data_IF_667391705938
#
_entry.id   IF_667391705938
#
_cell.length_a   1.000
_cell.length_b   1.000
_cell.length_c   1.000
_cell.angle_alpha   90.00
_cell.angle_beta   90.00
_cell.angle_gamma   90.00
#
_symmetry.space_group_name_H-M   'P 1'
#
loop_
_entity.id
_entity.type
_entity.pdbx_description
1 polymer ?
#
# COMPACT_ATOMS: atom_id res chain seq x y z
N UNK A 1 -18.89 -6.25 14.04
CA UNK A 1 -17.51 -5.44 14.09
C UNK A 1 -18.80 -4.07 14.49
N UNK A 2 -18.81 -3.06 15.50
CA UNK A 2 -19.59 -2.25 15.92
C UNK A 2 -19.08 -0.91 15.21
N UNK A 3 -19.92 -0.26 14.60
CA UNK A 3 -20.07 1.14 14.13
C UNK A 3 -18.20 1.75 13.81
N UNK A 4 -18.57 2.00 15.21
CA UNK A 4 -17.49 2.92 15.90
C UNK A 4 -15.79 2.01 15.84
N UNK A 5 -15.90 0.57 15.66
CA UNK A 5 -14.32 -0.15 15.14
C UNK A 5 -14.59 -0.07 13.40
N UNK A 6 -15.16 0.17 13.09
CA UNK A 6 -15.15 0.37 11.69
C UNK A 6 -14.19 1.84 10.98
N UNK A 7 -14.86 2.90 11.68
CA UNK A 7 -14.45 4.17 11.37
C UNK A 7 -12.78 4.14 11.87
N UNK A 8 -12.50 3.90 13.14
CA UNK A 8 -11.31 3.83 13.58
C UNK A 8 -10.13 3.00 13.11
N UNK A 9 -11.02 1.78 12.55
CA UNK A 9 -9.99 1.03 11.81
C UNK A 9 -9.38 1.26 10.20
N UNK A 10 -10.65 1.91 9.94
CA UNK A 10 -10.45 3.04 8.19
C UNK A 10 -9.89 4.25 8.29
N UNK A 11 -9.41 4.58 9.58
CA UNK A 11 -8.14 5.99 9.83
C UNK A 11 -7.30 5.43 10.00
N UNK A 12 -6.81 4.37 10.36
CA UNK A 12 -5.64 3.52 10.50
C UNK A 12 -4.80 3.55 9.20
N UNK A 13 -6.15 2.67 8.48
CA UNK A 13 -5.51 2.26 6.99
C UNK A 13 -5.15 3.25 5.98
N UNK A 14 -6.01 4.28 6.09
CA UNK A 14 -5.85 5.82 5.46
C UNK A 14 -4.41 6.29 6.33
N UNK A 15 -4.15 6.45 7.19
CA UNK A 15 -2.77 6.83 7.82
C UNK A 15 -1.46 6.31 7.22
N UNK A 16 -1.60 4.51 6.99
CA UNK A 16 -1.26 3.67 6.92
C UNK A 16 -0.66 3.90 5.20
N UNK A 17 -1.32 4.11 4.56
CA UNK A 17 -1.32 4.71 3.13
C UNK A 17 -0.72 5.55 2.70
N UNK A 18 -0.86 6.53 3.73
CA UNK A 18 -0.34 8.06 3.49
C UNK A 18 0.88 7.68 3.79
N UNK A 19 1.33 7.18 5.20
CA UNK A 19 2.79 6.94 5.28
C UNK A 19 3.79 5.85 4.42
N UNK A 20 3.47 5.39 4.33
CA UNK A 20 3.55 4.42 2.60
C UNK A 20 4.08 5.06 1.64
N UNK A 21 3.07 5.92 0.95
CA UNK A 21 3.24 6.50 -0.14
C UNK A 21 4.24 7.93 0.29
N UNK A 22 4.13 8.65 1.25
CA UNK A 22 5.09 9.52 1.29
C UNK A 22 6.53 8.93 1.77
N UNK A 23 6.88 7.87 2.69
CA UNK A 23 8.05 7.18 3.21
C UNK A 23 8.76 6.54 1.59
N UNK A 24 7.68 5.96 0.97
CA UNK A 24 8.08 4.99 -0.60
C UNK A 24 8.85 6.39 -1.47
N UNK A 25 8.39 7.65 -1.60
CA UNK A 25 8.89 8.44 -2.59
C UNK A 25 9.54 9.00 -2.00
N UNK A 26 10.21 9.17 -0.80
CA UNK A 26 11.12 10.28 -0.12
C UNK A 26 12.33 8.52 -0.57
N UNK A 27 12.09 7.86 -0.45
CA UNK A 27 13.07 6.74 -0.57
C UNK A 27 12.96 6.55 -1.96
N UNK A 28 12.55 6.14 -3.16
CA UNK A 28 12.36 5.93 -4.16
C UNK A 28 13.25 7.20 -4.86
N UNK A 29 12.87 8.62 -4.33
CA UNK A 29 13.78 9.39 -4.77
C UNK A 29 15.44 9.84 -4.86
N UNK A 30 15.41 9.14 -3.51
CA UNK A 30 16.82 8.87 -3.17
C UNK A 30 17.84 8.15 -4.03
N UNK A 31 16.95 6.48 -3.89
CA UNK A 31 17.58 5.50 -4.69
C UNK A 31 17.82 6.04 -6.12
N UNK A 32 16.64 6.62 -7.09
CA UNK A 32 17.05 7.02 -8.28
C UNK A 32 17.78 8.00 -8.36
N UNK A 33 17.85 8.79 -7.90
CA UNK A 33 19.39 9.75 -7.43
C UNK A 33 20.52 9.74 -7.69
N UNK A 34 20.78 8.45 -6.75
CA UNK A 34 22.49 7.79 -6.67
C UNK A 34 22.32 7.03 -7.90
N UNK A 35 21.43 6.37 -8.25
CA UNK A 35 21.55 5.55 -9.68
C UNK A 35 21.93 6.68 -10.64
N UNK A 36 21.28 7.72 -11.23
CA UNK A 36 20.88 8.35 -11.72
C UNK A 36 22.64 9.27 -11.98
N UNK A 37 22.93 9.70 -10.69
CA UNK A 37 24.39 10.00 -10.95
C UNK A 37 25.69 8.86 -11.36
N UNK A 38 25.45 7.51 -11.52
CA UNK A 38 26.21 6.75 -11.53
C UNK A 38 25.76 6.04 -13.53
N UNK A 39 24.45 6.23 -13.67
CA UNK A 39 24.33 5.41 -14.93
C UNK A 39 24.41 6.69 -16.20
N UNK A 40 23.49 7.98 -15.69
CA UNK A 40 23.03 9.03 -16.65
C UNK A 40 21.71 8.40 -17.61
N UNK A 41 20.63 8.23 -16.86
CA UNK A 41 19.57 7.77 -17.08
C UNK A 41 18.78 8.66 -17.72
N UNK A 42 18.16 8.93 -18.76
CA UNK A 42 16.97 9.31 -19.43
C UNK A 42 15.96 9.55 -18.26
N UNK A 43 15.21 10.48 -18.55
CA UNK A 43 13.87 10.57 -18.21
C UNK A 43 12.70 9.79 -17.43
N UNK A 44 12.18 8.73 -18.96
CA UNK A 44 11.25 7.92 -18.86
C UNK A 44 12.16 6.54 -18.32
N UNK A 45 13.43 6.39 -18.18
CA UNK A 45 13.89 5.62 -17.24
C UNK A 45 14.00 5.40 -15.91
N UNK A 46 13.80 6.96 -15.58
CA UNK A 46 14.02 7.61 -14.07
C UNK A 46 12.58 7.52 -13.61
N UNK A 47 12.00 7.34 -14.43
CA UNK A 47 10.31 7.80 -14.17
C UNK A 47 9.86 6.06 -13.59
N UNK A 48 10.47 5.09 -14.75
CA UNK A 48 9.97 3.95 -14.29
C UNK A 48 11.10 3.27 -12.95
N UNK A 49 11.69 3.90 -12.99
CA UNK A 49 12.24 3.13 -11.97
C UNK A 49 11.70 3.81 -10.20
N UNK A 50 11.05 5.01 -10.32
CA UNK A 50 10.58 5.56 -9.50
C UNK A 50 9.29 4.65 -9.31
N UNK A 51 8.45 4.88 -10.28
CA UNK A 51 7.44 4.03 -10.45
C UNK A 51 7.21 2.28 -9.51
N UNK A 52 8.60 1.84 -10.20
CA UNK A 52 9.08 0.04 -9.77
C UNK A 52 8.93 0.16 -8.21
N UNK A 53 10.31 1.38 -7.42
CA UNK A 53 10.64 1.63 -6.38
C UNK A 53 9.53 1.48 -5.17
N UNK A 54 9.18 2.84 -5.91
CA UNK A 54 7.86 3.31 -5.03
C UNK A 54 6.67 1.85 -4.87
N UNK A 55 5.99 1.57 -5.62
CA UNK A 55 5.70 0.49 -5.47
C UNK A 55 6.18 -0.90 -4.53
N UNK A 56 7.25 -1.27 -4.91
CA UNK A 56 7.95 -2.15 -3.95
C UNK A 56 8.19 -1.52 -2.60
N UNK A 57 8.59 -0.31 -2.21
CA UNK A 57 8.65 0.11 -0.83
C UNK A 57 7.59 0.35 -0.17
N UNK A 58 6.56 0.90 -0.79
CA UNK A 58 5.25 0.86 -0.70
C UNK A 58 4.72 -0.35 0.56
N UNK A 59 4.86 -1.57 -0.70
CA UNK A 59 4.29 -2.65 -0.33
C UNK A 59 4.84 -3.18 1.12
N UNK A 60 6.02 -3.34 0.55
CA UNK A 60 6.66 -3.62 2.07
C UNK A 60 6.59 -2.83 3.04
N UNK A 61 6.04 -1.79 3.73
CA UNK A 61 6.01 -1.10 4.30
C UNK A 61 4.27 -1.47 5.20
N UNK A 62 3.80 -1.72 3.99
CA UNK A 62 1.87 -2.54 4.00
C UNK A 62 2.14 -3.19 4.84
N UNK A 63 3.27 -4.61 4.52
CA UNK A 63 2.90 -5.64 4.56
C UNK A 63 3.60 -5.79 5.99
N UNK A 64 4.68 -4.92 6.86
CA UNK A 64 4.97 -4.89 7.96
C UNK A 64 3.84 -4.54 8.96
N UNK A 65 3.35 -3.57 8.57
CA UNK A 65 2.49 -2.93 9.65
C UNK A 65 0.97 -3.29 9.34
N UNK A 66 0.96 -4.18 8.03
CA UNK A 66 -0.43 -4.83 8.08
C UNK A 66 -0.40 -6.63 8.99
N UNK A 67 1.16 -7.20 8.73
CA UNK A 67 1.49 -8.36 9.68
C UNK A 67 1.30 -7.56 10.79
N UNK A 68 1.85 -6.47 11.70
CA UNK A 68 1.87 -6.15 13.18
C UNK A 68 0.22 -6.46 13.50
N UNK A 69 -0.52 -5.76 12.58
CA UNK A 69 -1.90 -5.98 13.18
C UNK A 69 -2.67 -7.42 13.41
N UNK A 70 -2.26 -7.74 12.18
CA UNK A 70 -2.82 -9.69 12.13
C UNK A 70 -2.12 -10.10 13.73
N UNK A 71 -1.02 -9.45 13.81
CA UNK A 71 -0.15 -10.23 15.35
C UNK A 71 -0.82 -10.08 16.14
N UNK A 72 -1.48 -9.06 15.80
CA UNK A 72 -1.90 -8.56 17.52
C UNK A 72 -4.27 -8.97 17.58
N UNK A 73 -4.45 -9.74 16.56
CA UNK A 73 -5.70 -10.13 16.03
C UNK A 73 -5.99 -11.57 17.10
N UNK A 74 -6.37 -12.03 17.51
CA UNK A 74 -6.64 -13.36 18.24
C UNK A 74 -7.12 -14.28 17.18
N UNK A 75 -7.84 -14.06 16.34
CA UNK A 75 -8.31 -14.89 15.08
C UNK A 75 -8.49 -14.42 13.94
N UNK A 76 -8.19 -14.78 12.79
CA UNK A 76 -8.41 -14.03 11.48
C UNK A 76 -9.62 -13.89 10.80
N UNK A 77 -10.12 -12.60 10.81
CA UNK A 77 -11.79 -12.53 10.52
C UNK A 77 -11.66 -11.51 9.40
N UNK A 78 -11.58 -12.36 7.85
CA UNK A 78 -11.66 -11.71 6.89
C UNK A 78 -12.45 -10.26 6.54
N UNK A 79 -13.72 -9.97 7.42
CA UNK A 79 -14.53 -8.85 7.29
C UNK A 79 -13.88 -7.61 8.22
N UNK A 80 -13.19 -7.86 9.03
CA UNK A 80 -12.89 -6.79 10.16
C UNK A 80 -11.03 -6.41 9.34
N UNK A 81 -10.91 -6.64 8.73
CA UNK A 81 -9.62 -5.94 7.50
C UNK A 81 -10.88 -5.55 6.34
N UNK A 82 -11.52 -6.49 5.43
CA UNK A 82 -11.50 -5.88 3.96
C UNK A 82 -12.66 -4.28 3.78
N UNK A 83 -13.30 -4.52 4.74
CA UNK A 83 -14.30 -3.68 4.91
C UNK A 83 -13.76 -2.40 5.24
N UNK A 84 -12.98 -1.88 6.75
CA UNK A 84 -12.24 -0.61 6.88
C UNK A 84 -10.95 -0.26 5.62
N UNK A 85 -10.39 -1.52 4.67
CA UNK A 85 -9.60 -1.26 3.40
C UNK A 85 -10.45 -0.95 2.47
N UNK A 86 -11.49 -1.14 1.81
CA UNK A 86 -12.17 -0.93 0.93
C UNK A 86 -12.50 0.91 1.47
N UNK A 87 -12.95 1.02 2.58
CA UNK A 87 -13.27 2.35 2.90
C UNK A 87 -12.07 3.23 2.91
N UNK A 88 -10.56 2.81 3.52
CA UNK A 88 -9.83 3.57 3.16
C UNK A 88 -8.92 3.61 1.35
N UNK A 89 -8.95 3.19 1.14
CA UNK A 89 -9.34 2.78 -0.52
C UNK A 89 -9.67 3.84 -0.96
N UNK A 90 -11.08 4.22 -0.90
CA UNK A 90 -11.93 4.77 -1.82
C UNK A 90 -11.60 6.34 -1.12
N UNK A 91 -11.60 6.74 0.53
CA UNK A 91 -10.82 8.16 1.02
C UNK A 91 -9.66 8.28 0.07
N UNK A 92 -8.77 7.43 0.34
CA UNK A 92 -7.32 7.53 -0.38
C UNK A 92 -7.58 8.07 -2.23
N UNK A 93 -8.48 7.30 -2.85
CA UNK A 93 -8.61 7.80 -3.95
C UNK A 93 -9.26 9.22 -4.23
N UNK A 94 -10.40 9.62 -3.41
CA UNK A 94 -10.86 10.92 -3.53
C UNK A 94 -9.87 11.92 -3.40
N UNK A 95 -8.99 11.88 -2.25
CA UNK A 95 -7.90 12.49 -1.90
C UNK A 95 -6.87 12.82 -2.72
N UNK A 96 -6.61 12.24 -3.49
CA UNK A 96 -5.99 11.56 -4.51
C UNK A 96 -6.57 12.61 -5.81
N UNK A 97 -7.51 12.45 -6.60
CA UNK A 97 -8.11 13.13 -7.35
C UNK A 97 -8.00 14.67 -6.91
N UNK A 98 -8.66 15.07 -5.58
CA UNK A 98 -8.75 16.16 -4.86
C UNK A 98 -7.44 17.29 -5.35
N UNK A 99 -6.22 16.70 -4.85
CA UNK A 99 -4.91 16.38 -4.80
C UNK A 99 -4.22 16.58 -6.07
N UNK A 100 -5.03 16.25 -7.58
CA UNK A 100 -4.50 15.54 -8.84
C UNK A 100 -3.23 14.77 -8.89
N UNK A 101 -3.85 13.61 -8.26
CA UNK A 101 -2.39 12.82 -7.82
C UNK A 101 -1.07 13.61 -7.67
N UNK A 102 -0.65 13.96 -6.95
CA UNK A 102 0.40 14.64 -6.46
C UNK A 102 1.24 13.31 -6.01
N UNK A 103 2.91 13.38 -6.25
CA UNK A 103 3.36 12.15 -5.63
C UNK A 103 3.69 12.26 -4.05
N UNK A 104 3.42 13.20 -3.34
CA UNK A 104 3.60 12.83 -2.23
C UNK A 104 1.82 12.04 -1.63
N UNK A 105 1.20 11.97 -2.48
CA UNK A 105 -0.36 11.18 -1.69
C UNK A 105 -0.58 10.11 -2.22
N UNK A 106 -0.11 10.19 -4.01
CA UNK A 106 -0.36 8.79 -4.20
C UNK A 106 0.50 8.43 -5.00
N UNK A 107 2.01 8.64 -4.29
CA UNK A 107 3.36 8.14 -4.98
C UNK A 107 3.56 7.99 -6.02
N UNK A 108 4.36 6.53 -6.35
CA UNK A 108 4.14 6.21 -7.69
C UNK A 108 3.23 6.32 -8.68
N UNK A 109 2.06 6.62 -8.31
CA UNK A 109 0.46 6.14 -9.20
C UNK A 109 1.05 7.21 -10.39
N UNK A 110 1.53 8.65 -10.45
CA UNK A 110 1.31 9.38 -11.35
C UNK A 110 2.75 9.56 -12.60
N UNK A 111 3.69 8.56 -12.12
CA UNK A 111 5.16 8.17 -12.76
C UNK A 111 4.48 6.64 -13.84
N UNK A 112 4.03 5.74 -13.09
CA UNK A 112 3.43 5.03 -14.07
C UNK A 112 2.55 5.36 -15.24
N UNK A 113 0.95 6.39 -14.44
CA UNK A 113 0.33 6.88 -15.09
C UNK A 113 1.04 7.54 -17.23
N UNK A 114 2.03 8.33 -16.41
CA UNK A 114 2.65 9.13 -17.55
C UNK A 114 3.38 8.34 -18.27
N UNK A 115 3.94 6.96 -17.53
CA UNK A 115 4.87 5.89 -18.98
C UNK A 115 3.82 5.17 -19.47
N UNK A 116 2.14 4.64 -19.00
CA UNK A 116 1.54 4.21 -19.22
C UNK A 116 0.64 4.54 -20.71
N UNK A 117 0.77 6.35 -20.32
CA UNK A 117 -0.09 7.54 -21.33
C UNK A 117 0.70 7.77 -22.51
N UNK A 118 1.57 8.31 -22.08
CA UNK A 118 3.09 8.68 -22.73
C UNK A 118 4.12 8.41 -23.04
N UNK A 119 4.37 7.13 -22.50
CA UNK A 119 5.59 6.24 -22.72
C UNK A 119 7.20 7.01 -22.98
N UNK A 120 7.91 6.86 -24.28
CA UNK A 120 9.13 7.57 -23.69
C UNK A 120 8.78 9.26 -24.15
N UNK A 121 7.68 9.83 -23.88
CA UNK A 121 7.70 11.23 -24.06
C UNK A 121 6.94 12.10 -23.11
N UNK A 122 6.89 11.29 -21.67
CA UNK A 122 6.72 11.61 -20.35
C UNK A 122 7.26 12.24 -20.23
N UNK A 123 7.37 13.30 -19.41
CA UNK A 123 8.29 14.64 -19.05
C UNK A 123 7.70 14.89 -17.68
N UNK A 124 8.55 15.61 -16.36
CA UNK A 124 8.18 16.21 -15.28
C UNK A 124 7.26 16.76 -14.90
N UNK A 125 7.32 17.71 -16.26
CA UNK A 125 6.27 18.88 -15.90
C UNK A 125 4.95 18.46 -16.84
N UNK A 126 4.52 17.32 -17.10
CA UNK A 126 3.61 16.89 -17.60
C UNK A 126 2.31 17.18 -16.59
N UNK A 127 1.48 17.79 -16.42
CA UNK A 127 0.64 17.50 -15.34
C UNK A 127 -0.78 16.72 -16.11
N UNK A 128 -1.69 16.77 -15.13
CA UNK A 128 -2.51 15.54 -14.72
C UNK A 128 -3.24 15.53 -16.30
N UNK A 129 -3.84 17.14 -17.10
CA UNK A 129 -4.63 17.17 -18.52
C UNK A 129 -3.62 16.62 -19.53
N UNK A 130 -1.99 16.33 -19.50
CA UNK A 130 -1.71 15.80 -20.58
C UNK A 130 -1.32 14.32 -20.31
N UNK A 131 -1.05 13.90 -19.22
CA UNK A 131 -1.25 12.85 -18.98
C UNK A 131 -2.47 11.93 -19.41
N UNK A 132 -3.53 12.33 -18.57
CA UNK A 132 -5.07 11.92 -19.13
C UNK A 132 -5.54 11.28 -17.14
N UNK A 133 -6.66 11.99 -16.91
CA UNK A 133 -7.14 10.80 -16.08
C UNK A 133 -7.70 9.40 -16.05
N UNK A 134 -7.87 8.94 -17.27
CA UNK A 134 -8.28 7.50 -17.46
C UNK A 134 -6.75 6.85 -16.88
N UNK A 135 -5.63 7.28 -17.06
CA UNK A 135 -4.00 6.37 -17.37
C UNK A 135 -3.90 6.66 -15.61
N UNK A 136 -4.42 8.35 -15.23
CA UNK A 136 -4.33 8.00 -13.78
C UNK A 136 -4.78 7.16 -12.64
N UNK A 137 -6.27 7.16 -13.05
CA UNK A 137 -6.90 5.92 -12.37
C UNK A 137 -6.86 4.46 -12.47
N UNK A 138 -6.27 4.41 -13.96
CA UNK A 138 -5.90 2.77 -14.32
C UNK A 138 -4.52 2.69 -13.34
N UNK A 139 -4.18 3.40 -13.39
CA UNK A 139 -2.39 3.38 -12.61
C UNK A 139 -3.06 2.69 -10.93
N UNK A 140 -3.71 4.02 -10.80
CA UNK A 140 -4.01 4.20 -8.83
C UNK A 140 -4.88 2.76 -8.99
N UNK A 141 -5.34 1.76 -9.78
CA UNK A 141 -6.31 0.88 -9.28
C UNK A 141 -5.79 -0.37 -9.00
N UNK A 142 -4.78 -0.72 -10.17
CA UNK A 142 -3.87 -1.48 -9.84
C UNK A 142 -2.49 -1.05 -8.67
N UNK A 143 -2.19 -0.82 -8.34
CA UNK A 143 -1.36 0.07 -6.64
C UNK A 143 -2.41 -0.49 -5.40
N UNK A 144 -3.73 -0.13 -5.58
CA UNK A 144 -4.46 -0.60 -4.29
C UNK A 144 -4.89 -2.13 -4.28
N UNK A 145 -5.11 -2.40 -5.69
CA UNK A 145 -5.56 -4.22 -5.84
C UNK A 145 -3.72 -4.73 -5.35
N UNK A 146 -3.19 -4.34 -6.02
CA UNK A 146 -1.85 -4.89 -5.35
C UNK A 146 -1.01 -4.76 -3.72
N UNK A 147 -2.04 -3.61 -3.51
CA UNK A 147 -1.51 -3.02 -1.84
C UNK A 147 -2.69 -3.86 -1.62
N UNK A 148 -3.64 -4.09 -1.58
CA UNK A 148 -4.92 -4.64 -1.08
C UNK A 148 -4.04 -6.42 -0.50
N UNK A 149 -3.99 -6.82 -1.58
CA UNK A 149 -3.68 -8.19 -1.45
C UNK A 149 -2.09 -8.28 -0.83
N UNK A 150 -1.11 -7.01 -0.79
CA UNK A 150 -0.33 -7.32 -0.01
C UNK A 150 -1.00 -6.97 1.81
N UNK A 151 -1.75 -6.52 2.15
CA UNK A 151 -2.13 -6.16 3.27
C UNK A 151 -2.97 -7.31 3.87
N UNK A 152 -4.49 -8.22 3.30
CA UNK A 152 -4.90 -9.51 3.25
C UNK A 152 -3.79 -10.56 3.67
N UNK A 153 -2.81 -10.47 2.58
CA UNK A 153 -1.80 -12.01 3.14
C UNK A 153 -0.96 -11.54 4.22
N UNK A 154 -0.28 -10.21 4.43
CA UNK A 154 0.13 -10.14 5.29
C UNK A 154 -0.31 -10.13 6.82
N UNK A 155 -1.58 -9.21 6.40
CA UNK A 155 -2.43 -9.76 7.99
C UNK A 155 -2.66 -11.30 8.29
N UNK A 156 -3.10 -12.16 7.40
CA UNK A 156 -3.08 -13.42 7.67
C UNK A 156 -2.11 -14.60 8.01
N UNK A 157 -1.06 -13.91 7.80
CA UNK A 157 0.60 -14.71 8.25
C UNK A 157 0.64 -14.08 9.25
N UNK A 158 0.15 -12.78 9.69
CA UNK A 158 0.51 -12.21 11.28
C UNK A 158 -0.21 -12.96 12.42
N UNK A 159 -1.71 -13.48 11.76
CA UNK A 159 -2.74 -14.04 12.68
C UNK A 159 -2.19 -15.48 13.04
N UNK A 160 -1.88 -16.01 11.91
CA UNK A 160 -1.29 -17.30 11.55
C UNK A 160 -0.12 -17.45 12.75
N UNK A 161 1.03 -16.76 12.63
CA UNK A 161 2.21 -16.18 13.20
C UNK A 161 1.57 -16.48 14.66
N UNK A 162 0.76 -15.45 15.45
CA UNK A 162 0.14 -15.44 16.97
C UNK A 162 -0.63 -16.45 17.31
N UNK A 163 -1.25 -17.42 15.95
CA UNK A 163 -1.68 -18.65 17.35
C UNK A 163 -0.49 -19.99 17.09
N UNK A 164 0.15 -19.66 16.12
CA UNK A 164 1.53 -20.59 16.39
C UNK A 164 2.58 -20.51 17.40
N UNK A 165 2.63 -19.30 18.11
CA UNK A 165 3.49 -18.66 19.08
C UNK A 165 2.52 -18.96 20.36
N UNK A 166 1.59 -18.65 20.02
CA UNK A 166 0.74 -19.11 21.27
C UNK A 166 0.59 -20.55 21.71
N UNK A 167 -0.05 -21.70 20.59
CA UNK A 167 0.51 -22.84 20.54
C UNK A 167 1.87 -23.57 21.26
N UNK A 168 2.87 -22.91 20.94
CA UNK A 168 4.26 -23.22 21.38
C UNK A 168 4.20 -22.71 22.90
N UNK A 169 3.81 -21.71 23.45
CA UNK A 169 3.79 -21.24 24.86
C UNK A 169 2.80 -21.76 25.57
N UNK A 170 1.78 -22.54 25.62
CA UNK A 170 0.72 -23.39 26.15
C UNK A 170 0.91 -24.59 26.00
N UNK A 171 2.32 -25.33 25.10
CA UNK A 171 2.63 -26.80 24.99
C UNK A 171 1.35 -27.34 24.24
N UNK A 172 0.29 -26.65 23.32
CA UNK A 172 -0.62 -27.50 22.39
C UNK A 172 -1.67 -28.07 23.11
N UNK A 173 -2.35 -26.96 24.26
CA UNK A 173 -3.29 -27.65 25.34
C UNK A 173 -4.61 -26.74 24.79
N UNK A 174 -4.20 -26.11 23.90
CA UNK A 174 -5.97 -25.57 23.53
C UNK A 174 -6.83 -26.78 22.62
N UNK A 175 -7.09 -27.01 23.24
CA UNK A 175 -8.18 -28.65 23.40
C UNK A 175 -8.12 -29.61 24.77
N UNK A 176 -8.97 -29.23 25.46
CA UNK A 176 -9.93 -29.91 26.78
C UNK A 176 -11.43 -28.97 26.72
N UNK A 177 -12.15 -28.94 25.89
CA UNK A 177 -13.45 -28.92 26.28
C UNK A 177 -14.08 -29.57 27.85
N UNK A 178 -14.25 -29.38 28.72
CA UNK A 178 -14.61 -30.17 29.99
C UNK A 178 -15.97 -30.79 29.57
N UNK A 179 -15.73 -31.92 30.04
CA UNK A 179 -16.79 -32.82 30.11
C UNK A 179 -17.07 -32.93 31.02
N UNK A 180 -18.67 -32.50 31.80
CA UNK A 180 -18.53 -31.92 32.82
C UNK A 180 -20.17 -32.16 32.92
#
# INVERSE_FOLDING_TARGET
MRKGDLLANSLAWIVYLFLASLTSMVTSAFITFIINKIVGLEYPARAGMLAVSNAVIAGIILYILAFREGYKAAEYNHKTIILPLIAAIIVHFVISIALSFTQVIAGGVRYAAGLMSLGGDFQADDGVKVIGYGALIASYLIHAVVYAAVINCAYYTGCKKRCADRAELTGGQSGEKPKG
#
